data_IF_520628582569
#
_entry.id   IF_520628582569
#
_cell.length_a   1.000
_cell.length_b   1.000
_cell.length_c   1.000
_cell.angle_alpha   90.00
_cell.angle_beta   90.00
_cell.angle_gamma   90.00
#
_symmetry.space_group_name_H-M   'P 1'
#
loop_
_entity.id
_entity.type
_entity.pdbx_description
1 polymer ?
#
# COMPACT_ATOMS: atom_id res chain seq x y z
N UNK A 1 -0.24 -5.30 33.92
CA UNK A 1 0.79 -4.66 33.79
C UNK A 1 0.67 -3.48 32.46
N UNK A 2 1.34 -2.72 32.77
CA UNK A 2 1.43 -1.23 32.09
C UNK A 2 1.26 -0.91 30.76
N UNK A 3 -0.41 -0.89 30.16
CA UNK A 3 0.47 -0.64 28.27
C UNK A 3 1.24 -0.37 28.30
N UNK A 4 2.32 0.94 28.46
CA UNK A 4 3.46 1.38 27.89
C UNK A 4 4.36 0.88 27.81
N UNK A 5 4.49 -0.11 28.58
CA UNK A 5 5.67 -1.32 28.94
C UNK A 5 4.79 -1.98 27.96
N UNK A 6 4.16 -2.97 27.37
CA UNK A 6 3.96 -3.63 26.25
C UNK A 6 4.18 -3.37 25.09
N UNK A 7 3.75 -2.16 24.96
CA UNK A 7 4.24 -1.21 23.68
C UNK A 7 5.58 -0.93 23.54
N UNK A 8 6.61 -0.53 24.29
CA UNK A 8 7.64 -0.34 24.30
C UNK A 8 9.00 -2.21 24.07
N UNK A 9 8.13 -2.81 24.84
CA UNK A 9 8.56 -4.09 24.31
C UNK A 9 8.37 -5.03 23.07
N UNK A 10 7.17 -4.21 22.63
CA UNK A 10 6.85 -4.59 21.21
C UNK A 10 7.76 -4.44 19.89
N UNK A 11 7.85 -2.45 20.04
CA UNK A 11 8.83 -1.55 19.48
C UNK A 11 10.36 -2.13 20.21
N UNK A 12 10.64 -3.50 20.64
CA UNK A 12 12.00 -3.53 21.00
C UNK A 12 12.95 -2.39 22.16
N UNK A 13 11.99 -1.54 22.54
CA UNK A 13 12.71 -0.77 23.48
C UNK A 13 13.27 -0.95 25.09
N UNK A 14 12.88 -2.22 25.59
CA UNK A 14 12.73 -2.69 26.61
C UNK A 14 13.40 -4.40 26.64
N UNK A 15 14.57 -4.48 27.07
CA UNK A 15 15.09 -6.16 27.12
C UNK A 15 15.10 -6.61 28.52
N UNK A 16 13.92 -8.00 28.60
CA UNK A 16 14.34 -8.36 29.47
C UNK A 16 15.40 -9.65 29.75
N UNK A 17 16.18 -10.04 30.32
CA UNK A 17 17.20 -10.57 29.68
C UNK A 17 16.93 -12.24 29.99
N UNK A 18 17.37 -12.71 28.65
CA UNK A 18 17.41 -14.43 28.31
C UNK A 18 16.90 -14.50 27.15
N UNK A 19 17.21 -14.78 25.99
CA UNK A 19 17.11 -15.51 24.40
C UNK A 19 17.44 -14.38 23.75
N UNK A 20 18.50 -15.19 22.94
CA UNK A 20 18.73 -14.73 21.64
C UNK A 20 17.57 -14.72 20.37
N UNK A 21 16.48 -14.39 20.34
CA UNK A 21 15.17 -13.86 18.81
C UNK A 21 15.58 -12.66 19.05
N UNK A 22 17.01 -12.28 17.87
CA UNK A 22 16.69 -11.01 17.46
C UNK A 22 15.30 -10.99 16.67
N UNK A 23 13.74 -10.79 16.96
CA UNK A 23 12.80 -10.60 16.58
C UNK A 23 12.93 -8.72 16.59
N UNK A 24 13.32 -9.09 14.84
CA UNK A 24 13.67 -7.21 13.92
C UNK A 24 11.92 -7.57 14.56
N UNK A 25 11.84 -5.90 15.35
CA UNK A 25 10.53 -4.95 14.56
C UNK A 25 9.75 -5.45 13.51
N UNK A 26 8.52 -5.79 13.19
CA UNK A 26 7.82 -6.02 12.09
C UNK A 26 8.09 -4.56 11.38
N UNK A 27 8.98 -4.78 10.26
CA UNK A 27 9.69 -3.82 9.14
C UNK A 27 7.86 -3.28 8.52
N UNK A 28 7.69 -2.75 9.03
CA UNK A 28 6.09 -1.87 8.45
C UNK A 28 7.01 -1.30 7.13
N UNK A 29 7.34 -1.83 6.00
CA UNK A 29 7.56 -1.66 4.92
C UNK A 29 6.65 -0.86 4.57
N UNK A 30 7.11 0.69 4.16
CA UNK A 30 6.27 1.70 3.90
C UNK A 30 5.47 1.45 2.71
N UNK A 31 4.18 1.30 2.53
CA UNK A 31 3.78 0.73 1.29
C UNK A 31 4.21 2.61 -0.12
N UNK A 32 5.34 1.91 -0.44
CA UNK A 32 5.82 2.62 -1.54
C UNK A 32 5.24 2.84 -2.99
N UNK A 33 4.61 4.25 -3.24
CA UNK A 33 4.14 3.72 -4.51
C UNK A 33 5.16 4.64 -5.72
N UNK A 34 4.91 4.04 -6.90
CA UNK A 34 6.25 4.94 -7.69
C UNK A 34 4.99 5.69 -8.61
N UNK A 35 3.62 5.80 -8.31
CA UNK A 35 2.78 6.82 -8.95
C UNK A 35 1.30 6.78 -8.33
N UNK A 36 0.69 7.56 -8.16
CA UNK A 36 -0.60 7.44 -7.71
C UNK A 36 -1.26 8.41 -8.57
N UNK A 37 -2.75 7.65 -9.27
CA UNK A 37 -4.03 8.52 -9.69
C UNK A 37 -4.91 8.77 -8.90
N UNK A 38 -5.38 9.85 -9.31
CA UNK A 38 -6.50 10.40 -8.44
C UNK A 38 -7.77 10.75 -9.53
N UNK A 39 -8.99 10.00 -9.10
CA UNK A 39 -10.16 10.23 -9.47
C UNK A 39 -11.28 10.79 -8.45
N UNK A 40 -12.06 11.63 -9.30
CA UNK A 40 -13.44 11.43 -7.95
C UNK A 40 -13.93 10.34 -8.14
N UNK A 41 -14.34 9.70 -7.24
CA UNK A 41 -15.22 9.04 -6.82
C UNK A 41 -17.01 9.20 -6.87
N UNK A 42 -17.27 9.44 -7.94
CA UNK A 42 -19.01 9.86 -8.84
C UNK A 42 -19.59 8.37 -8.65
N UNK A 43 -20.45 8.26 -7.14
CA UNK A 43 -21.21 7.36 -6.88
C UNK A 43 -22.11 7.04 -8.03
N UNK A 44 -22.15 8.08 -9.02
CA UNK A 44 -22.72 7.61 -10.84
C UNK A 44 -22.16 6.77 -11.57
N UNK A 45 -22.08 5.61 -11.31
CA UNK A 45 -21.44 4.31 -12.09
C UNK A 45 -22.39 4.40 -12.97
N UNK A 46 -22.62 5.07 -13.89
CA UNK A 46 -23.23 5.34 -14.85
C UNK A 46 -22.22 6.26 -16.21
N UNK A 47 -21.86 6.74 -15.86
CA UNK A 47 -20.52 8.06 -16.96
C UNK A 47 -19.92 6.67 -17.54
N UNK A 48 -19.66 6.94 -18.74
CA UNK A 48 -18.57 6.25 -19.65
C UNK A 48 -17.45 6.70 -19.22
N UNK A 49 -17.32 7.35 -18.23
CA UNK A 49 -15.19 8.13 -17.83
C UNK A 49 -15.10 6.81 -17.05
N UNK A 50 -15.91 6.40 -15.89
CA UNK A 50 -15.57 5.17 -15.08
C UNK A 50 -15.82 4.06 -15.80
N UNK A 51 -16.56 3.62 -16.90
CA UNK A 51 -15.66 2.27 -17.50
C UNK A 51 -14.56 2.66 -18.09
N UNK A 52 -14.23 3.78 -18.68
CA UNK A 52 -12.94 4.42 -19.00
C UNK A 52 -12.10 3.73 -18.11
N UNK A 53 -12.09 4.52 -16.83
CA UNK A 53 -11.01 4.59 -15.78
C UNK A 53 -11.27 3.15 -15.44
N UNK A 54 -12.42 2.25 -15.02
CA UNK A 54 -11.77 0.51 -14.80
C UNK A 54 -11.22 0.19 -15.54
N UNK A 55 -11.25 0.24 -17.14
CA UNK A 55 -10.21 -0.67 -18.19
C UNK A 55 -9.04 0.08 -18.31
N UNK A 56 -8.99 1.25 -17.88
CA UNK A 56 -7.32 1.59 -17.77
C UNK A 56 -6.58 0.62 -16.44
N UNK A 57 -7.10 0.89 -15.45
CA UNK A 57 -6.97 -0.05 -13.96
C UNK A 57 -6.86 -1.70 -14.82
N UNK A 58 -7.54 -2.05 -15.10
CA UNK A 58 -7.39 -3.39 -15.27
C UNK A 58 -6.41 -3.82 -16.45
N UNK A 59 -6.19 -2.74 -17.52
CA UNK A 59 -4.39 -2.97 -18.14
C UNK A 59 -3.33 -3.01 -17.61
N UNK A 60 -3.56 -1.72 -16.62
CA UNK A 60 -2.19 -1.78 -15.64
C UNK A 60 -2.20 -3.21 -14.88
N UNK A 61 -2.97 -3.58 -14.49
CA UNK A 61 -3.13 -5.28 -13.99
C UNK A 61 -2.78 -6.38 -14.29
N UNK A 62 -3.14 -6.14 -15.85
CA UNK A 62 -2.35 -7.15 -16.55
C UNK A 62 -1.51 -6.83 -17.43
N UNK A 63 -0.66 -5.31 -16.97
CA UNK A 63 0.61 -5.87 -17.74
C UNK A 63 1.39 -5.58 -16.15
N UNK A 64 0.99 -6.59 -15.08
CA UNK A 64 1.75 -6.70 -13.89
C UNK A 64 2.24 -6.00 -13.27
N UNK A 65 1.65 -4.62 -13.32
CA UNK A 65 1.55 -3.87 -12.04
C UNK A 65 0.90 -4.12 -10.68
N UNK A 66 1.24 -3.66 -9.53
CA UNK A 66 0.39 -3.69 -8.57
C UNK A 66 -0.24 -2.40 -8.15
N UNK A 67 -1.57 -2.86 -8.52
CA UNK A 67 -2.30 -1.09 -8.21
C UNK A 67 -3.09 -1.33 -6.78
N UNK A 68 -3.57 -0.52 -5.67
CA UNK A 68 -4.03 -0.39 -4.75
C UNK A 68 -4.85 0.67 -5.03
N UNK A 69 -6.48 0.71 -4.51
CA UNK A 69 -7.19 1.39 -4.72
C UNK A 69 -7.61 1.80 -3.08
N UNK A 70 -7.37 3.17 -2.94
CA UNK A 70 -7.61 3.35 -1.61
C UNK A 70 -9.02 4.90 -1.68
N UNK A 71 -10.32 5.06 -0.75
CA UNK A 71 -11.16 5.80 -1.17
C UNK A 71 -11.27 6.82 0.62
N UNK A 72 -11.14 7.61 -0.23
CA UNK A 72 -11.28 8.72 1.02
C UNK A 72 -12.47 9.97 0.83
N UNK A 73 -13.35 10.29 1.27
CA UNK A 73 -14.50 10.88 0.62
C UNK A 73 -15.05 10.76 -0.83
N UNK A 74 -15.05 11.75 -1.49
CA UNK A 74 -15.52 11.71 -2.84
C UNK A 74 -14.56 11.74 -3.47
N UNK A 75 -12.96 10.91 -3.00
CA UNK A 75 -11.77 10.48 -4.48
C UNK A 75 -11.84 9.40 -3.98
N UNK A 76 -11.09 8.98 -5.29
CA UNK A 76 -10.76 7.62 -5.23
C UNK A 76 -9.15 7.49 -5.82
N UNK A 77 -7.88 7.54 -4.81
CA UNK A 77 -6.69 7.27 -4.80
C UNK A 77 -6.41 6.04 -4.97
N UNK A 78 -5.14 5.69 -6.42
CA UNK A 78 -5.01 4.45 -6.79
C UNK A 78 -3.24 4.81 -6.61
N UNK A 79 -3.07 3.79 -6.24
CA UNK A 79 -1.26 3.76 -5.82
C UNK A 79 -1.01 2.41 -6.87
N UNK A 80 0.13 3.00 -7.51
CA UNK A 80 0.71 1.92 -8.56
C UNK A 80 2.09 1.09 -8.28
N UNK A 81 2.82 0.22 -7.86
CA UNK A 81 3.67 -0.01 -8.24
C UNK A 81 3.90 -0.75 -9.62
N UNK A 82 5.54 -0.46 -10.07
CA UNK A 82 5.91 -0.73 -11.08
C UNK A 82 6.61 -2.14 -11.23
N UNK A 83 6.59 -3.28 -12.03
CA UNK A 83 7.69 -4.38 -11.38
C UNK A 83 8.23 -4.36 -11.98
N UNK A 84 9.82 -4.96 -10.82
CA UNK A 84 11.50 -5.00 -11.18
C UNK A 84 11.55 -4.92 -12.59
N UNK A 85 11.03 -5.88 -13.57
CA UNK A 85 11.24 -5.98 -15.18
C UNK A 85 11.43 -4.75 -15.55
N UNK A 86 10.48 -4.11 -15.41
CA UNK A 86 10.14 -2.42 -16.30
C UNK A 86 11.26 -2.01 -16.25
N UNK A 87 12.19 -2.06 -14.89
CA UNK A 87 13.68 -1.24 -14.85
C UNK A 87 14.94 -1.75 -15.20
N UNK A 88 14.47 -3.31 -15.20
CA UNK A 88 15.97 -4.58 -15.51
C UNK A 88 16.13 -3.78 -17.67
N UNK A 89 15.11 -3.58 -18.05
CA UNK A 89 15.43 -3.48 -19.80
C UNK A 89 16.31 -1.97 -20.32
N UNK A 90 17.28 -1.60 -18.86
CA UNK A 90 17.84 -0.21 -19.17
C UNK A 90 19.19 -0.57 -18.71
#
# INVERSE_FOLDING_TARGET
RQPSIEFLEFIGVVKENGSEQISLPPVLTPLSYDYVLVAKNAENHVTEAFKKQRDYIDELKKKNFKVTKIIDDDLAFYGIQAPKEIFERH
#
